data_IF_945884980788
#
_entry.id   IF_945884980788
#
_cell.length_a   1.000
_cell.length_b   1.000
_cell.length_c   1.000
_cell.angle_alpha   90.00
_cell.angle_beta   90.00
_cell.angle_gamma   90.00
#
_symmetry.space_group_name_H-M   'P 1'
#
loop_
_entity.id
_entity.type
_entity.pdbx_description
1 polymer ?
#
# COMPACT_ATOMS: atom_id res chain seq x y z
N UNK A 1 6.05 -4.12 -3.41
CA UNK A 1 5.37 -3.81 -4.40
C UNK A 1 4.86 -2.46 -4.46
N UNK A 2 5.05 -1.56 -5.34
CA UNK A 2 4.29 -0.43 -4.83
C UNK A 2 3.40 -0.15 -6.65
N UNK A 3 2.08 -0.36 -6.14
CA UNK A 3 1.29 -0.66 -7.24
C UNK A 3 1.10 0.73 -7.96
N UNK A 4 1.94 1.99 -7.32
CA UNK A 4 1.99 3.32 -7.55
C UNK A 4 3.24 3.91 -8.48
N UNK A 5 3.94 2.96 -8.00
CA UNK A 5 5.37 2.90 -8.66
C UNK A 5 5.32 3.59 -10.38
N UNK A 6 5.97 4.35 -10.77
CA UNK A 6 5.87 4.95 -12.40
C UNK A 6 4.71 5.84 -12.76
N UNK A 7 4.16 5.95 -11.94
CA UNK A 7 3.00 6.93 -12.06
C UNK A 7 3.21 8.54 -12.34
N UNK A 8 3.06 9.01 -13.09
CA UNK A 8 3.32 10.85 -13.29
C UNK A 8 2.23 10.96 -12.30
N UNK A 9 2.69 12.05 -11.40
CA UNK A 9 2.12 13.10 -10.70
C UNK A 9 2.12 14.17 -11.04
N UNK A 10 0.88 15.01 -10.80
CA UNK A 10 1.43 16.70 -10.97
C UNK A 10 1.63 17.15 -9.20
N UNK A 11 2.58 18.12 -10.19
CA UNK A 11 3.08 18.84 -8.24
C UNK A 11 1.97 18.42 -7.12
N UNK A 12 0.54 19.13 -7.35
CA UNK A 12 -0.31 19.21 -6.44
C UNK A 12 -0.79 17.71 -5.86
N UNK A 13 -0.38 16.29 -6.50
CA UNK A 13 -0.71 15.67 -6.08
C UNK A 13 0.25 14.62 -5.47
N UNK A 14 1.65 14.99 -6.29
CA UNK A 14 2.83 15.08 -5.27
C UNK A 14 2.68 15.38 -3.86
N UNK A 15 2.63 17.11 -3.47
CA UNK A 15 2.46 17.46 -2.30
C UNK A 15 1.43 16.74 -1.26
N UNK A 16 0.26 16.75 -2.34
CA UNK A 16 -0.78 15.68 -1.23
C UNK A 16 -0.45 14.48 -0.48
N UNK A 17 0.37 13.38 -2.04
CA UNK A 17 0.51 12.14 -1.58
C UNK A 17 1.90 12.55 -0.35
N UNK A 18 2.50 13.56 -0.57
CA UNK A 18 3.68 13.38 0.36
C UNK A 18 2.92 13.69 2.01
N UNK A 19 2.20 14.63 1.71
CA UNK A 19 2.00 14.70 3.36
C UNK A 19 0.79 13.81 4.06
N UNK A 20 0.53 12.91 2.75
CA UNK A 20 -0.28 11.56 3.34
C UNK A 20 0.57 10.52 3.79
N UNK A 21 2.13 10.61 3.38
CA UNK A 21 2.70 10.11 4.12
C UNK A 21 3.72 10.34 5.41
N UNK A 22 3.48 11.57 5.07
CA UNK A 22 3.97 12.34 6.84
C UNK A 22 3.14 11.97 7.88
N UNK A 23 2.13 11.81 7.80
CA UNK A 23 0.94 11.91 8.94
C UNK A 23 1.06 9.99 9.14
N UNK A 24 1.01 9.63 7.58
CA UNK A 24 0.87 7.58 8.47
C UNK A 24 2.01 7.47 9.33
N UNK A 25 3.23 7.96 8.34
CA UNK A 25 4.78 8.04 9.36
C UNK A 25 4.80 7.88 10.80
N UNK A 26 3.65 9.47 11.14
CA UNK A 26 4.05 9.82 12.40
C UNK A 26 3.01 9.23 13.12
N UNK A 27 2.17 8.42 12.56
CA UNK A 27 0.96 7.28 13.17
C UNK A 27 1.65 5.98 13.45
N UNK A 28 2.40 5.62 12.65
CA UNK A 28 3.41 4.27 12.53
C UNK A 28 4.80 4.74 13.31
N UNK A 29 5.24 5.40 13.62
CA UNK A 29 6.28 5.83 14.31
C UNK A 29 5.86 5.70 15.99
N UNK A 30 4.58 5.96 16.27
CA UNK A 30 4.06 6.08 17.59
C UNK A 30 3.37 4.48 17.88
N UNK A 31 3.13 3.41 16.69
CA UNK A 31 2.75 2.26 16.91
C UNK A 31 4.41 1.93 17.15
N UNK A 32 5.17 2.06 16.68
CA UNK A 32 6.37 1.04 16.74
C UNK A 32 7.08 1.36 18.75
N UNK A 33 6.76 2.68 19.20
CA UNK A 33 7.29 3.47 20.26
C UNK A 33 6.56 2.87 21.65
N UNK A 34 5.28 2.74 21.06
CA UNK A 34 4.04 1.95 22.27
C UNK A 34 4.71 0.44 22.47
N UNK A 35 5.06 0.61 23.79
CA UNK A 35 5.62 -0.02 24.84
C UNK A 35 4.60 -1.16 25.27
N UNK A 36 3.26 -0.80 25.09
CA UNK A 36 1.93 -1.43 25.48
C UNK A 36 1.61 -2.74 24.90
N UNK A 37 1.92 -2.34 22.99
CA UNK A 37 1.27 -3.02 21.99
C UNK A 37 2.86 -4.78 22.15
N UNK A 38 1.68 -5.66 22.02
CA UNK A 38 2.52 -7.20 21.65
C UNK A 38 3.14 -6.73 19.82
N UNK A 39 4.67 -7.39 19.87
CA UNK A 39 4.70 -7.25 18.33
C UNK A 39 3.51 -8.23 17.61
N UNK A 40 3.17 -8.63 17.61
CA UNK A 40 1.71 -9.20 16.55
C UNK A 40 0.68 -7.85 16.47
N UNK A 41 0.65 -6.98 17.63
CA UNK A 41 -0.23 -5.85 17.59
C UNK A 41 0.62 -4.83 16.66
N UNK A 42 1.10 -4.72 17.43
CA UNK A 42 2.50 -3.52 16.46
C UNK A 42 1.88 -3.64 14.77
N UNK A 43 2.34 -5.15 14.53
CA UNK A 43 2.52 -5.28 13.15
C UNK A 43 1.00 -5.79 12.30
N UNK A 44 0.33 -5.96 13.20
CA UNK A 44 -1.29 -5.99 12.34
C UNK A 44 -1.58 -4.45 12.12
N UNK A 45 -1.44 -3.01 13.08
CA UNK A 45 -1.57 -2.12 13.10
C UNK A 45 -0.93 -1.35 12.32
N UNK A 46 0.52 -1.55 12.31
CA UNK A 46 1.08 -0.99 10.87
C UNK A 46 0.60 -1.46 9.64
N UNK A 47 0.47 -2.71 9.03
CA UNK A 47 -0.35 -3.10 8.22
C UNK A 47 -1.89 -2.05 7.94
N UNK A 48 -2.29 -2.76 8.86
CA UNK A 48 -3.72 -1.30 8.23
C UNK A 48 -2.80 0.17 8.19
N UNK A 49 -2.54 0.56 8.81
CA UNK A 49 -1.78 2.11 8.24
C UNK A 49 -1.20 2.17 6.88
N UNK A 50 -0.50 0.75 6.30
CA UNK A 50 -0.23 1.29 5.40
C UNK A 50 -1.48 0.97 3.97
N UNK A 51 -2.39 0.07 4.88
CA UNK A 51 -3.62 -0.38 4.09
C UNK A 51 -4.40 0.87 3.69
N UNK A 52 -4.75 2.47 5.23
CA UNK A 52 -5.02 3.43 4.63
C UNK A 52 -4.26 4.42 3.80
N UNK A 53 -3.07 4.40 4.06
CA UNK A 53 -2.41 5.10 3.15
C UNK A 53 -2.12 4.79 1.66
N UNK A 54 -2.37 3.61 1.15
CA UNK A 54 -2.37 2.98 -0.52
C UNK A 54 -3.92 3.89 -0.64
N UNK A 55 -5.00 3.66 0.07
CA UNK A 55 -6.20 4.09 -0.01
C UNK A 55 -6.09 5.63 -0.04
N UNK A 56 -5.72 6.43 0.59
CA UNK A 56 -5.49 7.99 0.86
C UNK A 56 -4.99 8.03 -1.05
N UNK A 57 -3.98 7.66 -0.88
CA UNK A 57 -3.25 8.13 -2.12
C UNK A 57 -3.72 8.10 -3.45
N UNK A 58 -4.45 6.98 -3.30
CA UNK A 58 -5.32 5.95 -4.82
C UNK A 58 -6.36 7.64 -4.60
N UNK A 59 -7.23 7.71 -3.89
CA UNK A 59 -7.95 9.18 -3.68
C UNK A 59 -7.45 10.37 -4.15
N UNK A 60 -6.30 10.40 -4.12
CA UNK A 60 -5.61 11.63 -4.47
C UNK A 60 -5.47 11.77 -6.48
N UNK A 61 -5.23 10.51 -6.99
CA UNK A 61 -5.02 10.30 -8.16
C UNK A 61 -6.40 10.29 -8.90
N UNK A 62 -6.04 10.57 -10.61
CA UNK A 62 -7.35 10.67 -11.62
C UNK A 62 -7.58 9.43 -12.17
N UNK A 63 -8.66 9.70 -12.49
CA UNK A 63 -9.83 8.75 -12.81
C UNK A 63 -9.01 7.83 -14.04
N UNK A 64 -7.84 8.26 -14.73
CA UNK A 64 -6.94 7.76 -15.75
C UNK A 64 -6.25 7.11 -14.98
N UNK A 65 -4.61 7.15 -14.07
CA UNK A 65 -4.06 6.99 -13.00
C UNK A 65 -4.72 5.69 -11.90
N UNK A 66 -6.46 6.13 -11.82
CA UNK A 66 -6.83 4.95 -11.07
C UNK A 66 -7.06 4.00 -11.76
N UNK A 67 -7.32 3.69 -12.79
CA UNK A 67 -7.33 3.15 -14.06
C UNK A 67 -6.34 1.80 -14.07
N UNK A 68 -5.05 2.62 -14.29
CA UNK A 68 -3.45 1.75 -14.13
C UNK A 68 -3.26 1.08 -12.89
N UNK A 69 -3.67 1.76 -11.97
CA UNK A 69 -3.36 1.13 -10.32
C UNK A 69 -4.13 -0.17 -10.58
N UNK A 70 -5.38 0.19 -11.08
CA UNK A 70 -6.34 -1.31 -10.53
C UNK A 70 -5.89 -2.34 -11.94
N UNK A 71 -5.35 -2.11 -12.75
CA UNK A 71 -4.67 -3.36 -13.91
C UNK A 71 -3.94 -3.71 -13.59
N UNK A 72 -2.58 -2.80 -12.59
CA UNK A 72 -1.40 -3.54 -12.12
C UNK A 72 -1.86 -4.54 -11.00
N UNK A 73 -2.63 -3.90 -10.54
CA UNK A 73 -2.93 -4.59 -8.69
C UNK A 73 -3.69 -5.99 -9.17
N UNK A 74 -4.53 -6.19 -10.17
CA UNK A 74 -5.27 -7.79 -11.26
C UNK A 74 -4.03 -8.28 -11.90
N UNK A 75 -3.11 -7.53 -12.39
CA UNK A 75 -2.38 -8.24 -12.58
C UNK A 75 -0.87 -8.87 -11.56
N UNK A 76 -0.86 -8.28 -11.36
CA UNK A 76 -0.09 -8.98 -9.30
C UNK A 76 -0.94 -10.15 -8.99
N UNK A 77 -2.06 -9.59 -8.37
CA UNK A 77 -2.67 -10.81 -7.92
C UNK A 77 -3.33 -11.82 -9.26
N UNK A 78 -3.18 -11.89 -10.88
CA UNK A 78 -2.70 -13.02 -10.82
C UNK A 78 -1.33 -13.60 -11.30
N UNK A 79 -0.84 -13.08 -11.06
CA UNK A 79 1.24 -13.93 -10.83
C UNK A 79 1.21 -14.27 -9.65
N UNK A 80 0.80 -13.37 -8.76
CA UNK A 80 0.54 -14.23 -7.40
C UNK A 80 0.03 -16.01 -7.20
N UNK A 81 -1.17 -16.09 -8.05
CA UNK A 81 -2.04 -16.93 -7.79
C UNK A 81 -1.10 -17.74 -8.77
N UNK A 82 -0.53 -17.65 -10.26
CA UNK A 82 0.05 -18.59 -11.21
C UNK A 82 1.41 -18.85 -10.68
N UNK A 83 2.17 -18.28 -9.60
CA UNK A 83 3.24 -18.49 -8.79
C UNK A 83 2.63 -19.68 -7.42
N UNK A 84 1.64 -19.47 -7.15
CA UNK A 84 1.29 -20.24 -5.65
C UNK A 84 0.62 -21.29 -6.24
N UNK A 85 -0.15 -21.56 -7.45
CA UNK A 85 -0.18 -23.22 -8.41
C UNK A 85 0.67 -23.86 -8.87
N UNK A 86 2.18 -23.17 -8.99
CA UNK A 86 3.31 -24.04 -9.47
C UNK A 86 4.12 -23.82 -8.29
N UNK A 87 3.88 -24.05 -6.95
CA UNK A 87 4.97 -24.07 -6.07
C UNK A 87 3.71 -25.00 -5.36
N UNK A 88 2.56 -25.57 -5.54
CA UNK A 88 1.82 -26.31 -4.58
C UNK A 88 1.91 -27.89 -5.51
N UNK A 89 2.56 -28.91 -4.88
CA UNK A 89 2.95 -30.26 -5.70
C UNK A 89 1.72 -31.21 -6.19
N UNK A 90 1.02 -31.41 -6.86
CA UNK A 90 0.06 -32.57 -6.86
C UNK A 90 0.25 -33.41 -5.78
N UNK A 91 -1.11 -33.76 -5.69
CA UNK A 91 -1.39 -34.46 -4.26
C UNK A 91 -1.32 -35.77 -4.79
#
# INVERSE_FOLDING_TARGET
>A
MDDFAGLKFTQEQQAKIDKIHQDIKSRMDLVQKDEKLRPEQKSGMLEGYRRIERAQIFDVLTPEQRTEVRQRVRARHAAEQEENKKHSPPK
#
